data_IF_207480643273
#
_entry.id   IF_207480643273
#
_cell.length_a   1.000
_cell.length_b   1.000
_cell.length_c   1.000
_cell.angle_alpha   90.00
_cell.angle_beta   90.00
_cell.angle_gamma   90.00
#
_symmetry.space_group_name_H-M   'P 1'
#
loop_
_entity.id
_entity.type
_entity.pdbx_description
1 polymer ?
#
# COMPACT_ATOMS: atom_id res chain seq x y z
N UNK A 1 0.20 10.08 -36.65
CA UNK A 1 -0.27 8.79 -36.17
C UNK A 1 -1.15 9.05 -35.18
N UNK A 2 -2.67 9.37 -34.70
CA UNK A 2 -2.90 9.85 -33.67
C UNK A 2 -2.72 8.99 -32.42
N UNK A 3 -2.11 10.01 -31.59
CA UNK A 3 -1.63 9.66 -30.17
C UNK A 3 -2.92 8.88 -29.50
N UNK A 4 -3.08 7.80 -29.34
CA UNK A 4 -4.05 7.20 -28.41
C UNK A 4 -3.71 8.04 -26.90
N UNK A 5 -5.04 8.71 -26.55
CA UNK A 5 -4.77 9.08 -24.64
C UNK A 5 -4.58 7.72 -24.10
N UNK A 6 -3.41 7.45 -23.46
CA UNK A 6 -3.64 6.95 -22.22
C UNK A 6 -5.01 6.33 -22.24
N UNK A 7 -5.06 4.71 -22.10
CA UNK A 7 -6.68 4.68 -21.59
C UNK A 7 -6.80 5.10 -19.96
N UNK A 8 -7.57 5.47 -19.46
CA UNK A 8 -7.83 5.94 -18.49
C UNK A 8 -7.09 4.94 -17.65
N UNK A 9 -6.57 5.18 -16.34
CA UNK A 9 -6.24 3.59 -15.39
C UNK A 9 -7.11 3.17 -14.78
N UNK A 10 -7.22 1.58 -14.83
CA UNK A 10 -8.42 1.09 -14.77
C UNK A 10 -8.65 0.66 -13.56
N UNK A 11 -7.96 2.04 -12.42
CA UNK A 11 -7.78 1.96 -10.65
C UNK A 11 -8.10 4.22 -10.77
N UNK A 12 -9.08 3.96 -10.19
CA UNK A 12 -8.79 5.96 -9.47
C UNK A 12 -7.94 6.10 -9.66
N UNK A 13 -7.56 7.71 -9.21
CA UNK A 13 -6.17 8.35 -8.89
C UNK A 13 -6.12 8.61 -7.34
N UNK A 14 -7.51 7.87 -6.31
CA UNK A 14 -6.98 7.67 -5.15
C UNK A 14 -6.28 6.52 -5.07
N UNK A 15 -7.16 5.56 -5.54
CA UNK A 15 -6.63 3.81 -5.59
C UNK A 15 -4.94 3.54 -5.73
N UNK A 16 -4.97 4.58 -6.64
CA UNK A 16 -3.30 4.39 -7.42
C UNK A 16 -2.30 5.28 -6.22
N UNK A 17 -2.86 6.15 -5.63
CA UNK A 17 -2.17 6.90 -4.61
C UNK A 17 -2.34 5.90 -3.06
N UNK A 18 -3.23 5.71 -3.13
CA UNK A 18 -3.13 4.79 -1.89
C UNK A 18 -2.33 3.43 -1.85
N UNK A 19 -1.82 3.00 -2.94
CA UNK A 19 -1.21 1.90 -3.35
C UNK A 19 0.05 2.06 -3.95
N UNK A 20 0.64 3.19 -3.96
CA UNK A 20 1.70 4.04 -4.66
C UNK A 20 2.70 4.36 -2.87
N UNK A 21 1.87 4.68 -1.85
CA UNK A 21 2.49 4.86 -0.62
C UNK A 21 2.19 3.54 0.36
N UNK A 22 1.73 2.63 -0.29
CA UNK A 22 1.57 1.41 0.78
C UNK A 22 3.22 0.52 -0.08
N UNK A 23 3.07 1.00 -1.43
CA UNK A 23 4.22 0.40 -1.82
C UNK A 23 5.91 0.98 -1.66
N UNK A 24 5.98 2.30 -1.64
CA UNK A 24 6.65 3.12 -1.38
C UNK A 24 7.11 2.57 0.49
N UNK A 25 6.21 2.17 1.45
CA UNK A 25 6.29 1.71 2.93
C UNK A 25 7.01 0.68 2.42
N UNK A 26 6.51 -0.36 1.38
CA UNK A 26 7.35 -1.58 1.12
C UNK A 26 8.90 -1.50 0.68
N UNK A 27 9.36 -0.34 -0.06
CA UNK A 27 10.38 -0.32 -0.10
C UNK A 27 11.39 0.57 1.06
N UNK A 28 11.02 0.75 1.60
CA UNK A 28 11.46 1.49 2.92
C UNK A 28 13.01 1.16 3.69
N UNK A 29 13.12 -0.32 3.45
CA UNK A 29 14.29 -1.01 3.72
C UNK A 29 15.63 -0.79 2.11
N UNK A 30 14.86 0.06 1.33
CA UNK A 30 15.32 -0.45 -0.14
C UNK A 30 15.86 -1.64 -0.82
N UNK A 31 15.35 -2.33 -0.04
CA UNK A 31 14.91 -3.81 -0.91
C UNK A 31 13.40 -4.12 -0.54
N UNK A 32 12.92 -4.07 -2.11
CA UNK A 32 11.53 -5.03 -1.90
C UNK A 32 12.01 -6.13 -3.15
N UNK A 33 11.93 -7.92 -2.53
CA UNK A 33 12.18 -8.67 -3.36
C UNK A 33 11.05 -8.73 -4.08
N UNK A 34 11.30 -9.37 -5.51
CA UNK A 34 10.77 -9.82 -6.70
C UNK A 34 9.43 -10.29 -6.44
N UNK A 35 10.02 -11.41 -5.65
CA UNK A 35 8.59 -11.99 -5.01
C UNK A 35 7.39 -10.86 -4.08
N UNK A 36 8.20 -10.42 -3.35
CA UNK A 36 7.21 -9.48 -2.54
C UNK A 36 6.23 -8.25 -3.49
N UNK A 37 7.11 -8.04 -4.49
CA UNK A 37 6.34 -6.80 -5.78
C UNK A 37 5.18 -7.82 -6.27
N UNK A 38 5.81 -8.93 -6.93
CA UNK A 38 4.72 -10.08 -7.32
C UNK A 38 3.76 -10.73 -6.82
N UNK A 39 3.81 -10.47 -5.10
CA UNK A 39 2.46 -10.74 -4.63
C UNK A 39 1.50 -9.72 -4.35
N UNK A 40 2.28 -8.97 -4.05
CA UNK A 40 1.23 -7.35 -3.76
C UNK A 40 1.24 -7.06 -5.07
N UNK A 41 1.53 -6.83 -6.60
CA UNK A 41 0.74 -7.08 -7.39
C UNK A 41 -0.23 -8.00 -7.81
N UNK A 42 -0.20 -8.98 -7.48
CA UNK A 42 -0.98 -9.94 -7.91
C UNK A 42 -2.50 -10.10 -6.74
N UNK A 43 -2.36 -9.24 -5.64
CA UNK A 43 -3.42 -9.49 -4.52
C UNK A 43 -3.76 -7.98 -5.23
N UNK A 44 -3.26 -7.05 -5.69
CA UNK A 44 -4.11 -5.63 -6.05
C UNK A 44 -4.48 -5.64 -7.39
N UNK A 45 -3.84 -6.45 -8.11
CA UNK A 45 -4.52 -6.79 -9.41
C UNK A 45 -6.05 -7.64 -9.15
N UNK A 46 -5.90 -8.55 -8.38
CA UNK A 46 -7.46 -9.45 -8.28
C UNK A 46 -8.53 -8.03 -7.32
N UNK A 47 -7.89 -7.53 -6.83
CA UNK A 47 -8.76 -6.50 -6.25
C UNK A 47 -9.47 -5.63 -7.18
N UNK A 48 -8.60 -4.87 -8.07
CA UNK A 48 -9.31 -4.34 -8.87
C UNK A 48 -9.95 -4.95 -9.91
N UNK A 49 -9.45 -5.52 -10.36
CA UNK A 49 -9.94 -6.35 -11.65
C UNK A 49 -11.44 -7.10 -11.40
N UNK A 50 -12.11 -7.05 -12.84
CA UNK A 50 -13.38 -7.14 -12.84
C UNK A 50 -13.62 -8.49 -13.44
N UNK A 51 -12.73 -9.05 -14.20
CA UNK A 51 -12.32 -10.47 -14.49
C UNK A 51 -10.75 -10.78 -14.87
N UNK A 52 -10.16 -11.92 -15.35
CA UNK A 52 -9.12 -12.64 -15.58
C UNK A 52 -7.87 -11.97 -16.08
N UNK A 53 -9.26 -11.51 -17.56
CA UNK A 53 -8.41 -10.60 -18.69
C UNK A 53 -7.95 -9.32 -17.99
N UNK A 54 -8.45 -8.48 -17.66
CA UNK A 54 -8.27 -7.47 -16.53
C UNK A 54 -7.44 -7.01 -15.76
N UNK A 55 -7.19 -8.20 -14.70
CA UNK A 55 -5.93 -8.69 -13.72
C UNK A 55 -4.56 -8.97 -14.26
N UNK A 56 -4.46 -9.26 -15.63
CA UNK A 56 -3.14 -9.56 -16.10
C UNK A 56 -3.05 -8.22 -16.46
N UNK A 57 -3.98 -7.34 -17.15
CA UNK A 57 -3.28 -5.64 -17.98
C UNK A 57 -2.82 -4.84 -16.22
N UNK A 58 -3.94 -4.77 -15.15
CA UNK A 58 -3.68 -4.70 -14.27
C UNK A 58 -2.51 -4.21 -13.49
N UNK A 59 -1.94 -5.85 -13.36
CA UNK A 59 -0.72 -6.61 -12.93
C UNK A 59 0.31 -5.65 -13.83
N UNK A 60 0.56 -5.92 -15.25
CA UNK A 60 1.28 -4.92 -15.70
C UNK A 60 1.42 -3.26 -15.52
N UNK A 61 0.19 -2.94 -15.39
CA UNK A 61 -0.10 -1.37 -15.25
C UNK A 61 0.71 -0.76 -13.72
N UNK A 62 0.68 -1.62 -13.11
CA UNK A 62 0.38 -1.87 -11.39
C UNK A 62 1.65 -1.69 -11.15
N UNK A 63 3.04 -2.60 -11.99
CA UNK A 63 4.06 -2.97 -11.90
C UNK A 63 5.03 -1.92 -12.33
N UNK A 64 4.45 -0.90 -13.63
CA UNK A 64 5.04 0.35 -14.18
C UNK A 64 5.40 1.64 -13.51
N UNK A 65 3.73 1.24 -12.45
CA UNK A 65 3.55 2.72 -11.46
C UNK A 65 4.08 2.22 -10.14
N UNK A 66 4.98 1.08 -9.96
CA UNK A 66 5.80 0.74 -8.46
C UNK A 66 6.78 0.92 -8.68
N UNK A 67 7.25 0.99 -10.23
CA UNK A 67 8.64 1.30 -10.37
C UNK A 67 9.13 2.76 -10.72
N UNK A 68 7.74 3.70 -10.68
CA UNK A 68 7.82 4.90 -10.58
C UNK A 68 7.95 5.37 -8.77
N UNK A 69 9.20 5.04 -8.62
CA UNK A 69 9.64 5.17 -6.97
C UNK A 69 8.89 6.99 -6.87
N UNK A 70 7.78 7.26 -5.70
CA UNK A 70 7.53 8.74 -5.93
C UNK A 70 7.70 8.52 -4.41
N UNK A 71 8.12 9.65 -3.67
CA UNK A 71 8.03 10.26 -2.37
C UNK A 71 6.86 10.36 -1.93
N UNK A 72 6.24 9.64 0.02
CA UNK A 72 5.33 9.94 0.14
C UNK A 72 5.04 11.50 0.46
N UNK A 73 5.59 12.24 0.65
CA UNK A 73 5.90 13.89 0.24
C UNK A 73 4.52 14.60 -1.26
N UNK A 74 4.89 13.81 -2.01
CA UNK A 74 4.16 13.96 -3.45
C UNK A 74 2.65 13.28 -3.15
N UNK A 75 2.27 12.29 -2.56
CA UNK A 75 1.25 11.39 -2.44
C UNK A 75 0.77 11.55 -1.16
N UNK A 76 1.06 12.06 0.01
CA UNK A 76 0.14 12.11 0.77
C UNK A 76 -0.63 13.39 1.01
N UNK A 77 -0.57 14.71 0.00
CA UNK A 77 -1.46 16.13 0.16
C UNK A 77 -2.24 15.46 -1.21
N UNK A 78 -2.31 14.53 -1.99
CA UNK A 78 -3.15 14.23 -2.78
C UNK A 78 -4.35 13.52 -2.48
N UNK A 79 -4.52 13.26 -0.84
CA UNK A 79 -5.31 12.27 0.18
C UNK A 79 -6.34 13.74 0.32
N UNK A 80 -7.51 13.14 0.17
CA UNK A 80 -8.17 14.52 0.15
C UNK A 80 -9.09 14.14 1.25
N UNK A 81 -9.32 12.75 1.83
CA UNK A 81 -10.15 12.16 2.85
C UNK A 81 -9.04 11.86 4.12
N UNK A 82 -9.85 12.62 4.66
CA UNK A 82 -9.63 11.97 6.45
C UNK A 82 -9.62 10.46 6.38
N UNK A 83 -10.19 9.57 5.84
CA UNK A 83 -10.25 8.16 5.90
C UNK A 83 -9.48 7.78 4.68
N UNK A 84 -9.21 8.31 3.98
CA UNK A 84 -7.62 7.97 2.80
C UNK A 84 -6.54 8.15 3.76
N UNK A 85 -6.33 8.98 4.95
CA UNK A 85 -5.21 9.11 5.45
C UNK A 85 -5.15 8.00 6.76
N UNK A 86 -5.89 7.63 6.92
CA UNK A 86 -6.32 6.51 8.18
C UNK A 86 -5.91 5.75 7.79
N UNK A 87 -6.16 5.03 6.47
CA UNK A 87 -6.37 4.00 5.55
C UNK A 87 -4.59 3.36 5.14
N UNK A 88 -4.16 4.82 4.73
CA UNK A 88 -2.69 4.46 4.28
C UNK A 88 -1.94 4.68 5.49
N UNK A 89 -1.85 4.64 6.77
CA UNK A 89 -1.34 4.83 7.77
C UNK A 89 -1.07 3.19 8.46
N UNK A 90 -2.57 2.40 8.26
CA UNK A 90 -3.10 1.58 8.63
C UNK A 90 -1.93 0.31 7.71
N UNK A 91 -2.25 0.56 6.29
CA UNK A 91 -1.77 0.18 5.33
C UNK A 91 -0.31 -0.50 5.23
N UNK A 92 0.55 1.27 5.59
CA UNK A 92 1.82 1.09 5.76
C UNK A 92 2.33 0.42 7.11
N UNK A 93 1.85 0.06 8.21
CA UNK A 93 1.84 -0.32 9.15
C UNK A 93 2.03 -1.94 9.28
N UNK A 94 0.98 -2.40 8.07
CA UNK A 94 1.15 -3.78 7.63
C UNK A 94 2.17 -3.99 6.83
N UNK A 95 2.37 -3.24 6.35
CA UNK A 95 3.18 -3.54 5.16
C UNK A 95 4.89 -3.88 5.97
N UNK A 96 5.29 -3.10 6.79
CA UNK A 96 6.46 -3.07 7.33
C UNK A 96 6.46 -3.99 8.30
N UNK A 97 5.32 -4.38 9.14
CA UNK A 97 5.09 -5.49 9.81
C UNK A 97 5.10 -6.84 9.09
N UNK A 98 4.83 -6.37 7.97
CA UNK A 98 4.71 -7.98 6.83
C UNK A 98 6.25 -8.10 6.52
N UNK A 99 7.33 -7.46 6.81
CA UNK A 99 8.69 -7.55 5.68
C UNK A 99 9.22 -7.79 6.84
N UNK A 100 9.31 -7.03 8.01
CA UNK A 100 9.96 -8.01 9.27
C UNK A 100 10.11 -9.25 10.12
N UNK A 101 9.24 -9.80 9.09
CA UNK A 101 9.05 -11.55 9.39
C UNK A 101 9.90 -12.55 8.89
N UNK A 102 11.60 -11.45 8.67
CA UNK A 102 12.22 -12.99 7.88
C UNK A 102 13.07 -13.19 9.61
N UNK A 103 13.32 -14.61 9.19
CA UNK A 103 13.18 -15.45 10.49
C UNK A 103 14.92 -15.05 11.30
N UNK A 104 14.94 -14.28 12.21
CA UNK A 104 16.00 -13.63 12.80
C UNK A 104 16.64 -12.49 12.94
N UNK A 105 15.57 -11.54 12.54
CA UNK A 105 15.55 -10.03 12.24
C UNK A 105 14.72 -9.75 13.34
N UNK A 106 14.92 -8.22 14.09
CA UNK A 106 13.71 -7.08 14.64
C UNK A 106 12.62 -7.18 13.63
N UNK A 107 11.17 -6.89 14.51
CA UNK A 107 9.65 -7.28 14.41
C UNK A 107 9.95 -5.78 13.47
N UNK A 108 10.72 -4.78 13.52
CA UNK A 108 10.33 -3.77 12.26
C UNK A 108 12.17 -2.66 12.58
N UNK A 109 12.59 -2.69 11.54
CA UNK A 109 14.27 -2.23 11.21
C UNK A 109 13.69 -0.61 11.20
N UNK A 110 15.64 0.19 11.74
CA UNK A 110 15.29 1.64 11.94
C UNK A 110 14.71 1.91 10.81
N UNK A 111 15.40 1.41 9.75
CA UNK A 111 14.68 2.24 8.24
C UNK A 111 13.16 2.27 8.65
N UNK A 112 12.39 1.25 8.46
CA UNK A 112 10.88 0.99 8.40
C UNK A 112 10.53 1.93 9.64
N UNK A 113 10.66 1.77 10.80
CA UNK A 113 10.71 2.88 11.84
C UNK A 113 10.52 4.03 11.24
N UNK A 114 11.79 4.88 11.27
CA UNK A 114 12.06 5.95 10.30
C UNK A 114 10.81 6.48 8.81
N UNK A 115 10.84 5.70 8.32
CA UNK A 115 9.42 5.83 7.13
C UNK A 115 8.29 5.68 7.58
N UNK A 116 8.11 4.84 8.12
CA UNK A 116 6.61 5.08 9.53
C UNK A 116 6.62 6.19 10.01
N UNK A 117 7.50 6.63 10.72
CA UNK A 117 7.78 7.80 11.39
C UNK A 117 6.54 9.27 10.48
N UNK A 118 8.12 9.03 9.55
CA UNK A 118 7.75 10.09 8.28
C UNK A 118 6.21 10.03 7.56
N UNK A 119 5.76 8.83 7.45
CA UNK A 119 4.28 9.38 6.83
C UNK A 119 3.70 9.37 7.85
N UNK A 120 3.09 8.86 9.10
CA UNK A 120 2.86 9.08 10.39
C UNK A 120 2.93 11.05 10.46
N UNK A 121 4.05 11.71 10.36
CA UNK A 121 3.98 13.12 10.40
C UNK A 121 3.77 13.72 9.33
N UNK A 122 3.57 13.10 8.04
CA UNK A 122 2.92 13.58 6.81
C UNK A 122 1.77 13.83 6.90
N UNK A 123 1.01 12.71 7.69
CA UNK A 123 -0.36 12.70 7.39
C UNK A 123 -1.26 13.89 8.11
N UNK A 124 -0.51 13.97 9.33
CA UNK A 124 -0.62 15.20 10.10
C UNK A 124 -2.37 14.46 11.30
N UNK A 125 -2.31 13.49 11.00
CA UNK A 125 -3.36 12.76 12.23
C UNK A 125 -3.01 12.80 13.95
N UNK A 126 -4.17 12.66 14.71
CA UNK A 126 -4.20 13.01 15.97
C UNK A 126 -3.81 11.66 16.56
N UNK A 127 -2.83 11.36 17.31
CA UNK A 127 -1.98 10.71 18.25
C UNK A 127 -3.33 9.38 18.54
N UNK A 128 -4.51 10.22 18.59
CA UNK A 128 -5.08 9.09 19.47
C UNK A 128 -5.58 8.17 17.92
N UNK A 129 -6.06 8.84 17.12
CA UNK A 129 -6.27 7.94 15.73
C UNK A 129 -5.08 6.95 15.34
N UNK A 130 -3.57 7.86 15.58
CA UNK A 130 -2.62 6.81 15.28
C UNK A 130 -2.83 5.52 16.48
N UNK A 131 -2.38 6.15 17.67
CA UNK A 131 -2.35 4.49 18.71
C UNK A 131 -3.83 3.62 18.22
N UNK A 132 -4.96 4.09 17.83
CA UNK A 132 -5.86 3.12 17.55
C UNK A 132 -5.53 2.50 16.98
N UNK A 133 -5.02 3.36 15.32
CA UNK A 133 -4.45 2.10 14.40
C UNK A 133 -3.32 1.40 14.63
N UNK A 134 -2.28 1.44 14.94
CA UNK A 134 -1.17 0.31 15.66
C UNK A 134 -1.76 -0.34 16.49
N UNK A 135 -2.88 -0.29 17.49
CA UNK A 135 -3.67 -1.03 18.42
C UNK A 135 -4.51 -2.00 17.56
N UNK A 136 -4.94 -1.40 16.56
CA UNK A 136 -5.83 -2.71 15.39
C UNK A 136 -5.24 -3.71 15.11
N UNK A 137 -3.10 -2.99 14.37
CA UNK A 137 -2.79 -3.82 13.49
C UNK A 137 -1.65 -5.00 14.61
N UNK A 138 -1.73 -4.37 15.68
CA UNK A 138 -0.92 -5.49 16.55
C UNK A 138 -1.35 -6.58 16.99
N UNK A 139 -2.88 -7.03 17.02
CA UNK A 139 -3.58 -7.95 16.87
C UNK A 139 -3.78 -9.32 15.75
N UNK A 140 -2.82 -9.17 14.89
CA UNK A 140 -2.62 -9.79 13.57
C UNK A 140 -1.72 -10.45 13.66
N UNK A 141 -1.73 -11.45 14.18
CA UNK A 141 -0.93 -12.83 14.23
C UNK A 141 -1.25 -13.72 12.71
N UNK A 142 0.08 -14.03 12.28
CA UNK A 142 0.44 -15.34 11.44
C UNK A 142 0.26 -15.05 9.68
N UNK A 143 1.09 -15.49 8.75
CA UNK A 143 1.13 -15.09 7.34
C UNK A 143 1.03 -13.97 6.91
N UNK A 144 2.25 -13.57 6.16
CA UNK A 144 2.46 -12.82 5.25
C UNK A 144 1.70 -12.65 4.11
N UNK A 145 1.16 -13.76 3.43
CA UNK A 145 -0.34 -14.16 2.32
C UNK A 145 -1.41 -13.48 2.65
N UNK A 146 -1.66 -13.43 4.32
CA UNK A 146 -2.67 -13.29 5.08
C UNK A 146 -2.68 -11.75 5.52
N UNK A 147 -2.16 -11.68 5.43
CA UNK A 147 -1.74 -9.82 5.34
C UNK A 147 -1.86 -8.93 4.64
N UNK A 148 -1.59 -9.70 2.93
CA UNK A 148 -1.82 -9.12 2.06
C UNK A 148 -3.14 -9.29 1.75
N UNK A 149 -3.50 -10.50 1.87
CA UNK A 149 -5.28 -10.36 1.31
C UNK A 149 -6.11 -9.43 2.51
N UNK A 150 -5.82 -9.62 3.40
CA UNK A 150 -6.26 -8.38 4.32
C UNK A 150 -6.24 -6.84 3.62
N UNK A 151 -5.21 -6.66 3.78
CA UNK A 151 -4.76 -4.86 2.91
C UNK A 151 -5.39 -4.93 1.97
N UNK A 152 -5.82 -5.85 0.69
CA UNK A 152 -6.47 -6.30 -0.07
C UNK A 152 -8.14 -5.97 0.40
N UNK A 153 -8.64 -6.61 1.17
CA UNK A 153 -9.83 -6.81 1.71
C UNK A 153 -10.35 -5.47 2.39
N UNK A 154 -9.31 -4.38 2.58
CA UNK A 154 -9.88 -3.60 3.84
C UNK A 154 -9.88 -2.35 2.59
N UNK A 155 -9.01 -2.22 1.92
CA UNK A 155 -9.11 -1.57 0.22
C UNK A 155 -10.10 -2.08 -0.53
N UNK A 156 -10.42 -3.38 -0.69
CA UNK A 156 -12.11 -3.37 -1.29
C UNK A 156 -13.20 -3.07 -0.50
N UNK A 157 -12.86 -2.68 0.85
CA UNK A 157 -14.35 -2.73 1.65
C UNK A 157 -14.41 -0.68 1.80
N UNK A 158 -13.18 -0.20 1.69
CA UNK A 158 -13.02 1.12 1.16
C UNK A 158 -13.60 1.66 -0.01
N UNK A 159 -13.35 0.76 -0.94
CA UNK A 159 -12.93 1.32 -2.73
C UNK A 159 -14.54 1.05 -2.71
N UNK A 160 -15.39 -0.43 -2.43
CA UNK A 160 -16.99 -0.34 -2.64
C UNK A 160 -17.72 0.18 -1.81
N UNK A 161 -17.39 0.79 -0.26
CA UNK A 161 -17.97 1.49 0.05
C UNK A 161 -18.05 3.07 0.58
N UNK A 162 -17.25 3.64 -0.78
CA UNK A 162 -17.51 5.08 -1.06
C UNK A 162 -18.33 5.56 -2.39
#
# INVERSE_FOLDING_TARGET
>A
MPIQPPLPPSISPSQMTLLRIASTMAWSDGHLADEEVGVMLDQFSRLFASDAGQQAALRDELRDYLMQNLPLEELVPKLTRPAERELVLKLGRQVISASARTPGEELINQQEADAYNRLVSLLDLPDDVVQRIEQDSSSLDTDHDSLIDQLAAELKSFVQGS
#
